data_IF_880295227224
#
_entry.id   IF_880295227224
#
_cell.length_a   1.000
_cell.length_b   1.000
_cell.length_c   1.000
_cell.angle_alpha   90.00
_cell.angle_beta   90.00
_cell.angle_gamma   90.00
#
_symmetry.space_group_name_H-M   'P 1'
#
loop_
_entity.id
_entity.type
_entity.pdbx_description
1 polymer ?
#
# COMPACT_ATOMS: atom_id res chain seq x y z
N UNK A 1 37.92 7.44 -28.77
CA UNK A 1 38.06 6.11 -29.40
C UNK A 1 38.15 5.35 -27.80
N UNK A 2 36.75 4.50 -27.75
CA UNK A 2 36.83 3.99 -26.35
C UNK A 2 37.57 2.78 -26.24
N UNK A 3 38.80 2.16 -25.75
CA UNK A 3 39.17 0.88 -25.41
C UNK A 3 38.63 0.20 -24.19
N UNK A 4 37.70 -0.48 -24.79
CA UNK A 4 37.53 -1.94 -23.96
C UNK A 4 38.79 -2.60 -23.39
N UNK A 5 38.65 -2.75 -22.27
CA UNK A 5 39.78 -3.79 -22.09
C UNK A 5 39.22 -4.94 -20.88
N UNK A 6 39.84 -6.50 -20.80
CA UNK A 6 39.46 -7.47 -20.23
C UNK A 6 40.59 -7.10 -18.86
N UNK A 7 39.73 -7.10 -17.43
CA UNK A 7 40.69 -7.52 -16.41
C UNK A 7 39.79 -7.90 -15.30
N UNK A 8 40.78 -9.21 -14.48
CA UNK A 8 40.13 -9.87 -13.53
C UNK A 8 40.72 -9.25 -12.51
N UNK A 9 40.03 -9.71 -11.20
CA UNK A 9 40.20 -9.62 -10.07
C UNK A 9 39.13 -9.39 -9.15
N UNK A 10 38.80 -9.28 -7.62
CA UNK A 10 37.80 -9.04 -6.70
C UNK A 10 37.40 -7.84 -7.26
N UNK A 11 38.34 -6.22 -7.03
CA UNK A 11 38.05 -5.33 -8.17
C UNK A 11 36.96 -5.62 -8.97
N UNK A 12 36.20 -6.33 -9.71
CA UNK A 12 35.67 -6.60 -10.77
C UNK A 12 34.48 -7.48 -10.02
N UNK A 13 34.55 -8.19 -9.18
CA UNK A 13 33.30 -8.68 -8.81
C UNK A 13 32.25 -7.89 -8.12
N UNK A 14 33.03 -6.71 -6.95
CA UNK A 14 32.46 -5.74 -5.74
C UNK A 14 31.72 -5.38 -6.80
N UNK A 15 31.81 -4.67 -7.97
CA UNK A 15 31.07 -3.49 -8.85
C UNK A 15 29.96 -4.41 -9.46
N UNK A 16 29.70 -5.64 -9.57
CA UNK A 16 28.84 -6.76 -10.10
C UNK A 16 27.71 -6.76 -8.84
N UNK A 17 28.73 -7.04 -7.81
CA UNK A 17 27.35 -7.35 -6.48
C UNK A 17 26.91 -6.01 -5.99
N UNK A 18 27.50 -4.73 -6.43
CA UNK A 18 26.54 -3.47 -5.91
C UNK A 18 25.31 -3.54 -6.66
N UNK A 19 26.08 -3.51 -8.50
CA UNK A 19 25.11 -3.61 -9.21
C UNK A 19 23.83 -4.29 -9.34
N UNK A 20 23.95 -5.29 -8.58
CA UNK A 20 23.02 -6.00 -8.15
C UNK A 20 21.79 -6.29 -7.02
N UNK A 21 22.37 -5.07 -5.86
CA UNK A 21 22.11 -4.72 -4.70
C UNK A 21 21.15 -3.83 -5.51
N UNK A 22 21.69 -2.67 -6.30
CA UNK A 22 20.68 -1.53 -6.38
C UNK A 22 19.85 -2.35 -7.32
N UNK A 23 19.41 -3.48 -8.43
CA UNK A 23 18.27 -3.97 -8.63
C UNK A 23 17.68 -3.86 -7.65
N UNK A 24 17.96 -5.20 -6.58
CA UNK A 24 17.06 -5.02 -5.69
C UNK A 24 16.33 -4.34 -4.90
N UNK A 25 17.13 -3.41 -4.56
CA UNK A 25 16.15 -1.77 -4.16
C UNK A 25 15.66 -1.46 -5.16
N UNK A 26 15.82 -1.08 -6.15
CA UNK A 26 15.01 -0.46 -7.56
C UNK A 26 13.62 -1.80 -7.69
N UNK A 27 13.56 -3.08 -7.89
CA UNK A 27 12.15 -3.67 -7.66
C UNK A 27 11.52 -3.64 -5.68
N UNK A 28 12.19 -3.22 -5.03
CA UNK A 28 11.64 -3.22 -3.52
C UNK A 28 12.51 -2.02 -2.83
N UNK A 29 12.18 -0.70 -2.92
CA UNK A 29 12.72 0.11 -2.10
C UNK A 29 12.63 0.58 -0.89
N UNK A 30 12.05 -0.45 -0.15
CA UNK A 30 11.92 -0.21 1.34
C UNK A 30 12.49 -1.60 1.97
N UNK A 31 13.29 -1.84 1.06
CA UNK A 31 14.33 -3.04 1.79
C UNK A 31 15.57 -2.43 2.73
N UNK A 32 16.13 -2.90 3.88
CA UNK A 32 16.83 -2.16 4.17
C UNK A 32 18.27 -2.95 4.06
N UNK A 33 19.82 -2.69 4.25
CA UNK A 33 20.66 -2.86 4.14
C UNK A 33 21.11 -4.45 4.70
N UNK A 34 20.50 -4.77 5.37
CA UNK A 34 20.72 -6.27 6.26
C UNK A 34 19.72 -7.25 4.97
N UNK A 35 18.33 -6.80 4.79
CA UNK A 35 17.63 -7.56 4.08
C UNK A 35 18.32 -7.67 2.84
N UNK A 36 18.55 -6.98 2.40
CA UNK A 36 19.25 -6.94 0.94
C UNK A 36 20.92 -8.00 1.01
N UNK A 37 21.59 -7.91 2.08
CA UNK A 37 22.51 -8.78 1.73
C UNK A 37 21.49 -10.21 2.10
N UNK A 38 20.87 -10.67 3.02
CA UNK A 38 20.13 -11.79 3.49
C UNK A 38 19.82 -12.55 2.42
N UNK A 39 18.89 -11.76 1.93
CA UNK A 39 18.31 -12.18 -0.02
C UNK A 39 19.45 -12.37 -1.03
N UNK A 40 20.24 -11.72 -1.19
CA UNK A 40 21.53 -12.14 -1.86
C UNK A 40 22.19 -12.98 -1.78
N UNK A 41 22.36 -13.26 -0.79
CA UNK A 41 22.82 -14.88 0.04
C UNK A 41 21.85 -15.96 0.14
N UNK A 42 21.07 -16.02 0.10
CA UNK A 42 19.38 -16.99 0.22
C UNK A 42 19.74 -17.61 -1.58
N UNK A 43 19.78 -16.34 -2.43
CA UNK A 43 19.65 -16.58 -3.79
C UNK A 43 21.15 -17.20 -4.32
N UNK A 44 22.39 -17.08 -3.44
CA UNK A 44 23.60 -17.86 -4.43
C UNK A 44 23.46 -18.97 -4.91
N UNK A 45 24.18 -19.68 -5.57
CA UNK A 45 24.64 -21.09 -5.97
C UNK A 45 26.24 -21.77 -5.53
N UNK A 46 25.65 -22.28 -4.88
CA UNK A 46 27.29 -23.65 -4.55
C UNK A 46 27.97 -23.87 -5.50
N UNK A 47 29.77 -23.72 -5.44
CA UNK A 47 30.31 -23.92 -6.67
C UNK A 47 31.31 -25.09 -6.62
N UNK A 48 30.90 -25.71 -5.24
CA UNK A 48 31.69 -26.32 -4.42
C UNK A 48 33.19 -26.35 -4.16
N UNK A 49 33.50 -24.87 -4.22
CA UNK A 49 34.72 -24.55 -3.58
C UNK A 49 34.72 -24.36 -2.09
N UNK A 50 35.88 -24.12 -1.52
CA UNK A 50 35.96 -23.97 0.37
C UNK A 50 35.01 -22.85 0.65
N UNK A 51 34.30 -22.97 2.13
CA UNK A 51 33.79 -21.94 2.27
C UNK A 51 34.56 -20.19 2.09
N UNK A 52 35.34 -20.48 2.69
CA UNK A 52 36.28 -19.59 2.94
C UNK A 52 36.88 -18.59 1.41
N UNK A 53 36.82 -19.58 0.05
CA UNK A 53 37.17 -18.79 -0.87
C UNK A 53 35.83 -18.60 -1.64
N UNK A 54 34.77 -19.40 -1.68
CA UNK A 54 33.46 -18.75 -2.28
C UNK A 54 32.21 -18.11 -1.34
N UNK A 55 32.53 -17.78 0.25
CA UNK A 55 31.52 -17.78 1.04
C UNK A 55 30.28 -18.73 0.62
N UNK A 56 29.03 -18.38 0.70
CA UNK A 56 28.03 -18.92 0.69
C UNK A 56 28.44 -19.66 -0.94
N UNK A 57 28.49 -18.66 -1.98
CA UNK A 57 28.19 -19.15 -2.72
C UNK A 57 28.21 -17.96 -4.34
N UNK A 58 28.34 -18.69 -5.85
CA UNK A 58 28.53 -17.77 -6.78
C UNK A 58 27.50 -16.77 -6.52
N UNK A 59 26.90 -16.22 -6.78
CA UNK A 59 25.70 -14.86 -6.71
C UNK A 59 24.85 -14.90 -7.70
N UNK A 60 23.55 -15.07 -7.73
CA UNK A 60 22.32 -15.48 -8.75
C UNK A 60 21.78 -14.08 -8.87
N UNK A 61 21.87 -12.96 -9.45
CA UNK A 61 21.24 -11.93 -9.65
C UNK A 61 19.84 -12.07 -10.11
N UNK A 62 19.15 -13.06 -11.02
CA UNK A 62 17.85 -13.14 -11.68
C UNK A 62 17.11 -14.11 -10.02
N UNK A 63 17.98 -14.49 -8.94
CA UNK A 63 17.14 -15.60 -7.91
C UNK A 63 17.09 -13.95 -6.88
N UNK A 64 18.12 -13.24 -6.71
CA UNK A 64 17.76 -11.83 -5.54
C UNK A 64 16.76 -11.01 -6.41
N UNK A 65 16.55 -10.77 -7.51
CA UNK A 65 15.75 -9.99 -7.94
C UNK A 65 14.56 -10.36 -7.84
N UNK A 66 14.28 -11.84 -7.84
CA UNK A 66 12.54 -12.25 -7.52
C UNK A 66 12.43 -12.42 -6.07
N UNK A 67 13.55 -12.35 -5.55
CA UNK A 67 13.45 -12.40 -3.67
C UNK A 67 12.83 -11.33 -3.23
N UNK A 68 13.74 -10.12 -3.70
CA UNK A 68 13.20 -8.67 -3.55
C UNK A 68 11.63 -8.59 -4.06
N UNK A 69 11.36 -8.97 -5.10
CA UNK A 69 10.03 -8.39 -5.53
C UNK A 69 9.16 -9.43 -4.64
N UNK A 70 9.41 -10.64 -4.29
CA UNK A 70 8.52 -11.11 -3.32
C UNK A 70 8.55 -10.59 -1.72
N UNK A 71 9.49 -9.88 -1.32
CA UNK A 71 9.02 -8.82 -0.35
C UNK A 71 8.87 -7.77 -0.03
N UNK A 72 7.85 -7.42 -1.00
CA UNK A 72 7.12 -6.09 -1.27
C UNK A 72 6.14 -6.08 -0.29
N UNK A 73 5.96 -5.07 0.23
CA UNK A 73 5.07 -4.71 1.51
C UNK A 73 3.59 -5.75 0.46
N UNK A 74 2.48 -5.94 1.35
CA UNK A 74 0.88 -6.40 1.09
C UNK A 74 0.55 -4.93 0.65
N UNK A 75 -0.41 -4.76 -0.46
CA UNK A 75 -1.22 -3.49 -0.76
C UNK A 75 -1.71 -3.02 0.22
N UNK A 76 -1.63 -2.19 0.74
CA UNK A 76 -2.80 -1.13 1.83
C UNK A 76 -4.19 -1.38 1.45
N UNK A 77 -5.02 -1.46 2.38
CA UNK A 77 -6.73 -1.90 1.76
C UNK A 77 -6.89 -0.62 1.56
N UNK A 78 -7.99 -0.51 0.95
CA UNK A 78 -8.58 0.86 0.18
C UNK A 78 -9.20 1.27 1.28
N UNK A 79 -9.25 2.12 1.79
CA UNK A 79 -10.55 2.75 2.58
C UNK A 79 -11.55 2.70 2.31
N UNK A 80 -12.64 1.92 2.43
CA UNK A 80 -14.35 1.70 1.88
C UNK A 80 -15.14 2.83 2.10
N UNK A 81 -16.05 3.32 1.16
CA UNK A 81 -16.61 4.43 1.48
C UNK A 81 -17.41 4.47 2.88
N UNK A 82 -17.53 5.54 3.45
CA UNK A 82 -18.03 6.10 4.77
C UNK A 82 -19.60 5.85 4.32
N UNK A 83 -20.51 5.53 4.82
CA UNK A 83 -21.73 5.29 4.76
C UNK A 83 -22.14 6.91 4.49
N UNK A 84 -23.26 7.04 3.80
CA UNK A 84 -23.37 8.81 3.64
C UNK A 84 -24.49 8.54 4.81
N UNK A 85 -25.06 9.96 5.49
CA UNK A 85 -25.94 10.38 6.63
C UNK A 85 -26.84 10.30 5.68
N UNK A 86 -27.89 9.46 6.38
CA UNK A 86 -29.09 9.42 6.37
C UNK A 86 -29.80 10.94 6.45
N UNK A 87 -30.83 10.98 5.26
CA UNK A 87 -31.61 12.16 5.57
C UNK A 87 -32.01 12.52 6.67
N UNK A 88 -32.35 13.82 7.32
CA UNK A 88 -33.20 13.95 8.78
C UNK A 88 -34.60 13.78 8.44
N UNK A 89 -35.19 13.21 9.42
CA UNK A 89 -36.79 13.55 9.33
C UNK A 89 -37.33 14.90 8.82
N UNK A 90 -37.86 15.15 7.70
CA UNK A 90 -38.76 16.16 7.40
C UNK A 90 -39.76 16.24 8.79
N UNK A 91 -39.55 18.00 8.96
CA UNK A 91 -41.02 18.44 9.76
C UNK A 91 -42.10 18.20 9.81
N UNK A 92 -43.15 17.33 10.33
CA UNK A 92 -44.34 17.01 9.76
C UNK A 92 -45.48 18.41 9.57
N UNK A 93 -46.06 18.31 9.30
CA UNK A 93 -46.99 19.62 8.77
C UNK A 93 -47.70 20.09 9.91
N UNK A 94 -47.56 20.92 10.49
CA UNK A 94 -48.41 21.61 11.55
C UNK A 94 -50.06 21.40 11.50
N UNK A 95 -50.29 21.08 12.19
CA UNK A 95 -52.34 20.88 12.34
C UNK A 95 -52.47 22.58 11.74
N UNK A 96 -53.14 22.38 10.59
CA UNK A 96 -53.91 23.56 10.61
C UNK A 96 -54.85 24.14 11.60
N UNK A 97 -54.60 25.46 11.59
CA UNK A 97 -56.27 25.85 12.28
C UNK A 97 -57.24 25.80 12.22
N UNK A 98 -58.22 24.47 12.82
CA UNK A 98 -59.58 24.23 12.71
C UNK A 98 -60.36 25.26 12.34
N UNK A 99 -61.27 25.53 11.01
CA UNK A 99 -62.24 27.01 10.82
C UNK A 99 -63.04 27.00 12.58
N UNK A 100 -62.84 27.85 13.05
CA UNK A 100 -63.62 28.19 14.18
C UNK A 100 -65.36 28.66 13.75
N UNK A 101 -65.77 27.97 14.84
CA UNK A 101 -67.41 27.74 14.39
C UNK A 101 -67.84 29.91 14.68
N UNK A 102 -68.81 29.86 13.76
CA UNK A 102 -69.23 31.34 13.52
C UNK A 102 -70.14 31.07 15.06
N UNK A 103 -70.28 31.83 16.09
CA UNK A 103 -70.76 32.59 16.84
C UNK A 103 -72.54 31.67 16.89
N UNK A 104 -72.41 31.27 17.95
CA UNK A 104 -73.62 30.84 19.12
C UNK A 104 -74.11 32.31 19.50
N UNK A 105 -74.09 33.26 19.68
CA UNK A 105 -74.60 34.40 19.89
C UNK A 105 -75.94 34.83 19.14
N UNK A 106 -76.45 34.27 18.50
CA UNK A 106 -77.83 34.48 17.88
C UNK A 106 -79.17 33.57 18.77
N UNK A 107 -78.93 32.96 19.74
CA UNK A 107 -80.23 32.38 20.21
C UNK A 107 -80.69 32.89 21.18
N UNK A 108 -80.37 33.86 22.35
CA UNK A 108 -80.05 34.24 23.84
C UNK A 108 -81.25 35.32 23.75
N UNK A 109 -81.73 36.08 23.02
CA UNK A 109 -82.71 37.04 22.76
C UNK A 109 -83.51 36.91 22.12
N UNK A 110 -84.79 36.24 22.97
CA UNK A 110 -86.34 36.27 21.57
C UNK A 110 -87.05 35.16 22.62
N UNK A 111 -87.36 34.98 23.79
CA UNK A 111 -88.76 34.52 24.25
C UNK A 111 -89.13 34.91 25.95
N UNK A 112 -89.89 36.13 25.58
CA UNK A 112 -90.44 36.94 26.41
C UNK A 112 -90.12 38.46 27.15
#
# INVERSE_FOLDING_TARGET
MKTLRSSDGTSMATPHASGVAALMLQANPHLKAEEVKTLMLAGTISIGAQPNEQGVGRGDAYLAYQQAVAALPAPTPTPQPEPEPQPLPQPQPQPQPQPQPKGCLASLFGQR
#
